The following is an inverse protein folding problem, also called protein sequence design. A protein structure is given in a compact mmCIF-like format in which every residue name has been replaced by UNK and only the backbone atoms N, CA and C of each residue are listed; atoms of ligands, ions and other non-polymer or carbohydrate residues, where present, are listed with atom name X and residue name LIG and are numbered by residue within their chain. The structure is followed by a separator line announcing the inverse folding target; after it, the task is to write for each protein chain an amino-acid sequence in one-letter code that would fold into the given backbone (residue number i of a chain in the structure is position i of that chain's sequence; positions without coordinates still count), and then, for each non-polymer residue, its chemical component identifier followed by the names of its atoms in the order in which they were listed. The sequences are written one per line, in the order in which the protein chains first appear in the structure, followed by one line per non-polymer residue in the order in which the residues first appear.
data_IF_179003540951
#
_entry.id   IF_179003540951
#
_cell.length_a   1.000
_cell.length_b   1.000
_cell.length_c   1.000
_cell.angle_alpha   90.00
_cell.angle_beta   90.00
_cell.angle_gamma   90.00
#
_symmetry.space_group_name_H-M   'P 1'
#
loop_
_entity.id
_entity.type
_entity.pdbx_description
1 polymer ?
#
# COMPACT_ATOMS: atom_id res chain seq x y z
N UNK A 1 3.35 25.93 37.36
CA UNK A 1 4.50 27.00 36.63
C UNK A 1 5.07 26.00 35.12
N UNK A 2 4.69 26.85 34.22
CA UNK A 2 4.82 26.01 33.24
C UNK A 2 6.72 25.89 32.71
N UNK A 3 7.43 24.74 32.30
CA UNK A 3 8.56 24.47 31.97
C UNK A 3 8.66 24.64 30.94
N UNK A 4 9.15 25.17 30.54
CA UNK A 4 9.54 25.81 28.65
C UNK A 4 10.60 24.75 28.20
N UNK A 5 10.02 23.86 27.70
CA UNK A 5 10.94 23.31 26.63
C UNK A 5 11.22 23.84 25.44
N UNK A 6 12.47 24.26 25.53
CA UNK A 6 13.02 25.02 24.49
C UNK A 6 14.21 23.67 23.77
N UNK A 7 13.63 23.12 22.59
CA UNK A 7 14.19 22.36 21.77
C UNK A 7 15.60 22.86 20.73
N UNK A 8 16.88 22.10 21.45
CA UNK A 8 18.09 23.24 20.88
C UNK A 8 18.23 22.26 19.65
N UNK A 9 18.28 23.00 18.57
CA UNK A 9 18.47 22.02 17.39
C UNK A 9 19.92 22.07 16.92
N UNK A 10 21.05 21.55 16.95
CA UNK A 10 22.50 21.63 16.33
C UNK A 10 22.37 21.84 14.76
N UNK A 11 23.50 23.11 14.70
CA UNK A 11 23.92 23.78 13.56
C UNK A 11 24.26 22.49 12.70
N UNK A 12 24.75 21.12 12.72
CA UNK A 12 25.38 19.98 12.30
C UNK A 12 24.03 18.77 11.73
N UNK A 13 23.81 18.96 12.89
CA UNK A 13 21.98 18.37 12.04
C UNK A 13 21.45 18.38 10.97
N UNK A 14 21.36 20.09 10.69
CA UNK A 14 20.69 21.44 9.97
C UNK A 14 21.60 20.63 8.97
N UNK A 15 22.91 20.95 8.58
CA UNK A 15 23.75 20.57 7.63
C UNK A 15 23.22 19.26 7.00
N UNK A 16 23.70 17.99 8.11
CA UNK A 16 23.45 16.76 7.68
C UNK A 16 22.00 16.49 6.71
N UNK A 17 20.62 17.18 7.32
CA UNK A 17 19.89 17.27 6.61
C UNK A 17 19.82 17.97 5.18
N UNK A 18 20.44 18.84 5.02
CA UNK A 18 20.74 19.77 4.02
C UNK A 18 21.22 19.45 2.58
N UNK A 19 22.33 18.11 3.25
CA UNK A 19 23.05 17.34 2.24
C UNK A 19 21.99 16.01 1.52
N UNK A 20 21.64 16.10 0.34
CA UNK A 20 20.80 15.51 0.04
C UNK A 20 21.80 13.81 -0.90
N UNK A 21 21.40 12.57 -0.20
CA UNK A 21 22.45 11.44 -0.23
C UNK A 21 23.09 10.68 -1.31
N UNK A 22 23.39 12.31 -3.01
CA UNK A 22 23.58 11.83 -3.56
C UNK A 22 25.50 11.81 -4.29
N UNK A 23 25.82 10.95 -2.78
CA UNK A 23 27.21 10.90 -2.60
C UNK A 23 27.79 9.54 -2.14
N UNK A 24 26.97 8.23 -2.04
CA UNK A 24 27.22 7.28 -1.46
C UNK A 24 26.91 6.00 -2.03
N UNK A 25 28.14 6.57 -3.16
CA UNK A 25 28.07 5.22 -4.15
C UNK A 25 28.27 3.77 -3.81
N UNK A 26 26.93 3.16 -3.13
CA UNK A 26 26.74 1.71 -2.97
C UNK A 26 26.92 1.00 -4.82
N UNK A 27 28.15 -0.03 -4.98
CA UNK A 27 28.61 -0.89 -5.98
C UNK A 27 26.95 -1.72 -6.33
N UNK A 28 26.68 -1.73 -7.44
CA UNK A 28 25.54 -2.57 -8.21
C UNK A 28 26.49 -3.66 -8.55
N UNK A 29 25.95 -5.14 -7.75
CA UNK A 29 26.06 -6.51 -8.27
C UNK A 29 25.25 -6.69 -9.20
N UNK A 30 24.89 -7.17 -10.57
CA UNK A 30 24.68 -7.91 -11.53
C UNK A 30 23.51 -9.26 -10.83
N UNK A 31 22.33 -9.25 -11.45
CA UNK A 31 21.12 -10.57 -11.60
C UNK A 31 21.41 -11.44 -12.24
N UNK A 32 21.17 -12.72 -11.86
CA UNK A 32 20.64 -13.53 -13.18
C UNK A 32 20.13 -15.15 -11.86
N UNK A 33 19.52 -16.00 -12.44
CA UNK A 33 17.64 -15.96 -12.76
C UNK A 33 17.50 -16.89 -12.21
N UNK A 34 16.30 -16.51 -11.36
CA UNK A 34 14.85 -17.59 -11.29
C UNK A 34 14.66 -19.07 -10.89
N UNK A 35 13.78 -19.42 -9.63
CA UNK A 35 14.12 -20.84 -9.51
C UNK A 35 12.18 -20.52 -9.40
N UNK A 36 11.41 -21.91 -9.75
CA UNK A 36 10.15 -22.06 -9.82
C UNK A 36 9.40 -22.31 -8.80
N UNK A 37 8.32 -21.92 -8.59
CA UNK A 37 6.93 -22.29 -7.70
C UNK A 37 6.54 -23.58 -7.96
N UNK A 38 6.36 -24.90 -7.54
CA UNK A 38 5.21 -25.03 -6.75
C UNK A 38 5.57 -26.63 -5.97
N UNK A 39 4.39 -27.19 -5.17
CA UNK A 39 4.60 -27.01 -3.82
C UNK A 39 4.33 -28.16 -3.03
N UNK A 40 4.24 -28.07 -1.87
CA UNK A 40 4.51 -28.88 -0.61
C UNK A 40 2.99 -29.77 -0.11
N UNK A 41 2.96 -31.10 -1.01
CA UNK A 41 1.93 -31.42 -0.29
C UNK A 41 2.47 -32.36 1.08
N UNK A 42 1.35 -32.40 2.34
CA UNK A 42 1.63 -33.33 3.47
C UNK A 42 1.45 -34.51 3.73
N UNK A 43 2.61 -35.21 4.47
CA UNK A 43 2.30 -36.74 4.74
C UNK A 43 2.29 -36.58 6.71
N UNK A 44 1.24 -37.17 7.05
CA UNK A 44 0.71 -37.85 8.55
C UNK A 44 2.10 -38.10 9.07
N UNK A 45 2.04 -38.45 10.57
CA UNK A 45 2.48 -39.16 11.55
C UNK A 45 2.65 -38.83 12.87
N UNK A 46 2.24 -39.06 14.11
CA UNK A 46 2.41 -39.33 15.39
C UNK A 46 2.31 -40.71 15.63
N UNK A 47 2.52 -41.21 17.07
CA UNK A 47 3.99 -41.38 18.35
C UNK A 47 4.20 -42.20 18.27
N UNK A 48 4.92 -42.44 19.65
CA UNK A 48 5.63 -43.44 20.76
C UNK A 48 6.88 -43.77 20.29
N UNK A 49 7.66 -43.81 20.88
CA UNK A 49 7.60 -44.03 22.98
C UNK A 49 9.57 -43.62 23.84
N UNK A 50 9.39 -43.05 24.15
CA UNK A 50 9.80 -43.84 25.90
C UNK A 50 11.33 -44.03 25.78
N UNK A 51 12.72 -44.03 26.55
CA UNK A 51 13.05 -44.40 28.08
C UNK A 51 14.70 -43.60 27.94
N UNK A 52 14.86 -43.40 28.72
CA UNK A 52 16.34 -42.81 29.60
C UNK A 52 17.56 -42.56 29.11
N UNK A 53 18.19 -41.54 29.95
CA UNK A 53 19.73 -41.23 29.91
C UNK A 53 19.74 -40.47 31.27
N UNK A 54 19.22 -40.78 32.40
CA UNK A 54 20.02 -39.91 33.67
C UNK A 54 21.19 -41.07 33.83
N UNK A 55 22.10 -40.54 34.60
CA UNK A 55 23.54 -41.08 35.58
C UNK A 55 25.12 -40.71 34.08
N UNK A 56 25.21 -39.92 34.89
CA UNK A 56 26.81 -39.51 34.94
C UNK A 56 27.48 -39.04 36.14
N UNK A 57 27.76 -39.48 36.80
CA UNK A 57 28.71 -39.20 38.22
C UNK A 57 29.83 -38.37 37.64
N UNK A 58 30.59 -37.70 38.69
CA UNK A 58 31.93 -37.57 38.73
C UNK A 58 32.32 -36.07 39.40
N UNK A 59 33.61 -35.85 40.41
CA UNK A 59 33.33 -35.20 41.22
C UNK A 59 34.30 -33.76 41.11
N UNK A 60 33.91 -32.72 41.73
CA UNK A 60 34.69 -31.82 41.30
C UNK A 60 34.15 -30.11 42.76
N UNK A 61 35.16 -30.31 44.01
CA UNK A 61 35.36 -29.29 45.08
C UNK A 61 35.12 -28.01 44.41
N UNK A 62 34.37 -26.68 44.86
CA UNK A 62 33.75 -26.20 44.59
C UNK A 62 33.03 -25.09 45.82
N UNK A 63 33.46 -25.03 47.09
CA UNK A 63 32.64 -24.15 48.31
C UNK A 63 32.52 -23.06 47.80
N UNK A 64 31.18 -22.72 47.74
CA UNK A 64 30.71 -21.11 47.91
C UNK A 64 29.92 -21.51 49.17
N UNK A 65 30.00 -20.29 50.14
CA UNK A 65 29.54 -19.91 51.60
C UNK A 65 28.15 -19.93 51.32
N UNK A 66 27.28 -20.87 51.56
CA UNK A 66 25.54 -20.40 51.25
C UNK A 66 25.11 -19.77 52.89
N UNK A 67 25.08 -18.64 52.32
CA UNK A 67 24.19 -17.11 53.36
C UNK A 67 22.85 -18.27 53.58
N UNK A 68 22.70 -18.01 54.81
CA UNK A 68 21.44 -18.67 55.64
C UNK A 68 20.18 -17.41 54.47
N UNK A 69 19.21 -18.12 54.35
CA UNK A 69 17.91 -17.53 53.78
C UNK A 69 17.76 -15.85 54.88
N UNK A 70 17.89 -14.92 54.19
CA UNK A 70 17.55 -14.09 55.83
C UNK A 70 16.26 -13.92 55.41
N UNK A 71 15.26 -14.24 55.92
CA UNK A 71 13.61 -14.11 56.39
C UNK A 71 13.23 -12.99 55.95
N UNK A 72 12.95 -12.09 54.68
CA UNK A 72 12.01 -11.15 54.72
C UNK A 72 10.96 -11.01 54.85
N UNK A 73 10.10 -10.29 55.14
CA UNK A 73 8.52 -10.62 55.67
C UNK A 73 8.16 -10.69 54.31
N UNK A 74 7.25 -11.35 53.86
CA UNK A 74 7.18 -12.16 52.07
C UNK A 74 5.58 -10.61 52.40
N UNK A 75 5.93 -9.36 51.28
CA UNK A 75 4.65 -8.71 51.57
C UNK A 75 3.29 -9.37 50.95
N UNK A 76 2.43 -8.72 51.32
CA UNK A 76 1.30 -9.10 51.04
C UNK A 76 0.97 -9.13 49.76
N UNK A 77 0.40 -10.59 49.39
CA UNK A 77 0.25 -11.16 48.10
C UNK A 77 -1.02 -10.40 47.18
N UNK A 78 0.07 -9.41 46.96
CA UNK A 78 -1.40 -8.63 46.02
C UNK A 78 -2.23 -9.40 45.06
N UNK A 79 -3.51 -9.84 44.88
CA UNK A 79 -3.96 -10.95 44.33
C UNK A 79 -3.60 -10.65 42.42
N UNK A 80 -2.53 -11.85 41.88
CA UNK A 80 -2.03 -11.56 41.03
C UNK A 80 -3.47 -11.48 39.77
N UNK A 81 -4.72 -11.46 40.90
CA UNK A 81 -5.30 -11.58 39.47
C UNK A 81 -6.11 -9.97 39.36
N UNK A 82 -5.81 -8.32 40.18
CA UNK A 82 -5.75 -7.47 40.05
C UNK A 82 -5.26 -7.01 39.36
N UNK A 83 -3.59 -7.82 38.67
CA UNK A 83 -2.15 -7.03 37.71
C UNK A 83 -2.81 -7.55 36.27
N UNK A 84 -3.63 -8.77 36.73
CA UNK A 84 -4.11 -9.24 35.16
C UNK A 84 -5.44 -8.34 34.57
N UNK A 85 -5.90 -7.85 35.66
CA UNK A 85 -7.41 -6.67 35.51
C UNK A 85 -6.61 -5.79 34.91
N UNK A 86 -5.98 -5.17 35.30
CA UNK A 86 -5.51 -3.60 34.90
C UNK A 86 -4.36 -3.99 33.62
N UNK A 87 -4.34 -4.91 33.22
CA UNK A 87 -3.56 -5.00 31.96
C UNK A 87 -4.80 -5.65 30.97
N UNK A 88 -5.48 -6.44 31.51
CA UNK A 88 -6.94 -6.40 30.50
C UNK A 88 -7.22 -5.44 29.88
N UNK A 89 -7.51 -4.39 31.07
CA UNK A 89 -8.36 -2.95 30.85
C UNK A 89 -7.30 -2.43 29.64
N UNK A 90 -6.09 -2.01 30.37
CA UNK A 90 -5.57 -1.41 29.32
C UNK A 90 -5.38 -2.13 27.69
N UNK A 91 -5.46 -3.50 27.57
CA UNK A 91 -5.49 -3.66 26.08
C UNK A 91 -6.64 -3.31 25.69
N UNK A 92 -8.18 -3.33 26.18
CA UNK A 92 -9.38 -3.26 25.84
C UNK A 92 -9.41 -1.46 25.55
N UNK A 93 -8.61 -0.14 26.32
CA UNK A 93 -8.81 0.92 25.73
C UNK A 93 -7.97 1.00 24.77
N UNK A 94 -6.46 0.58 24.49
CA UNK A 94 -5.68 0.53 23.25
C UNK A 94 -6.93 -0.28 22.33
N UNK A 95 -7.30 -1.07 21.91
CA UNK A 95 -8.37 -1.29 21.30
C UNK A 95 -9.29 -0.40 20.77
N UNK A 96 -9.62 0.25 21.31
CA UNK A 96 -10.56 1.61 21.43
C UNK A 96 -10.14 2.83 20.74
N UNK A 97 -8.80 2.88 20.81
CA UNK A 97 -7.48 3.99 20.64
C UNK A 97 -7.40 3.64 19.12
N UNK A 98 -7.06 2.79 18.79
CA UNK A 98 -7.07 2.02 17.53
C UNK A 98 -8.22 2.03 16.61
N UNK A 99 -9.61 1.75 17.26
CA UNK A 99 -10.42 1.98 16.43
C UNK A 99 -10.98 3.28 16.07
N UNK A 100 -11.14 4.26 17.17
CA UNK A 100 -11.29 5.57 16.44
C UNK A 100 -10.00 6.06 15.22
N UNK A 101 -8.81 5.50 15.51
CA UNK A 101 -7.80 6.39 14.83
C UNK A 101 -8.33 5.67 13.32
N UNK A 102 -8.48 4.36 13.55
CA UNK A 102 -8.77 3.98 12.12
C UNK A 102 -9.81 4.43 11.41
N UNK A 103 -10.96 5.51 12.40
CA UNK A 103 -11.99 5.71 11.72
C UNK A 103 -11.32 7.25 11.17
N UNK A 104 -10.40 7.56 11.66
CA UNK A 104 -10.05 9.15 11.92
C UNK A 104 -9.53 8.72 10.18
N UNK A 105 -8.55 7.87 10.30
CA UNK A 105 -7.92 7.71 8.68
C UNK A 105 -8.49 7.05 7.40
N UNK A 106 -9.86 6.32 7.60
CA UNK A 106 -10.62 6.36 6.78
C UNK A 106 -11.39 7.31 6.42
N UNK A 107 -12.12 8.82 7.09
CA UNK A 107 -12.45 9.86 6.87
C UNK A 107 -11.45 10.27 6.22
N UNK A 108 -10.59 10.90 6.59
CA UNK A 108 -9.32 11.48 5.90
C UNK A 108 -9.02 10.96 4.62
N UNK A 109 -9.02 9.67 4.30
CA UNK A 109 -8.74 9.26 3.08
C UNK A 109 -9.42 9.46 2.42
N UNK A 110 -10.77 9.21 2.18
CA UNK A 110 -11.84 9.55 1.44
C UNK A 110 -12.21 11.28 1.34
N UNK A 111 -11.79 11.98 2.78
CA UNK A 111 -11.94 13.70 2.22
C UNK A 111 -10.54 13.74 1.28
N UNK A 112 -9.90 13.62 0.97
CA UNK A 112 -8.41 13.16 0.68
C UNK A 112 -8.82 13.01 -1.12
N UNK A 113 -8.96 11.67 -0.81
CA UNK A 113 -9.39 11.44 -2.27
C UNK A 113 -10.46 12.31 -2.98
N UNK A 114 -11.53 12.65 -2.09
CA UNK A 114 -12.47 13.32 -3.25
C UNK A 114 -12.03 14.50 -3.68
N UNK A 115 -11.09 15.40 -2.45
CA UNK A 115 -10.36 16.55 -3.60
C UNK A 115 -9.51 16.04 -3.95
N UNK A 116 -8.81 15.56 -4.08
CA UNK A 116 -8.00 15.08 -5.51
C UNK A 116 -8.55 14.86 -6.88
N UNK A 117 -9.66 14.30 -6.38
CA UNK A 117 -10.93 14.09 -7.57
C UNK A 117 -11.11 15.30 -7.78
N UNK A 118 -11.97 16.12 -7.01
CA UNK A 118 -12.26 17.43 -7.65
C UNK A 118 -11.60 18.63 -8.31
N UNK A 119 -9.62 18.34 -7.74
CA UNK A 119 -8.96 19.30 -8.17
C UNK A 119 -8.04 18.68 -9.53
N UNK A 120 -8.42 17.46 -9.88
CA UNK A 120 -8.09 17.09 -10.95
C UNK A 120 -9.52 17.63 -12.00
N UNK A 121 -10.65 17.38 -11.79
CA UNK A 121 -11.71 17.58 -11.85
C UNK A 121 -11.75 19.25 -12.41
N UNK A 122 -10.89 20.04 -12.10
CA UNK A 122 -11.58 21.29 -12.55
C UNK A 122 -10.24 22.08 -12.93
N UNK A 123 -9.03 21.97 -12.31
CA UNK A 123 -7.66 22.43 -13.04
C UNK A 123 -6.85 21.28 -14.36
N UNK A 124 -7.20 19.86 -14.44
CA UNK A 124 -6.67 19.06 -15.15
C UNK A 124 -7.69 18.47 -15.74
N UNK A 125 -8.33 19.07 -16.25
CA UNK A 125 -9.83 18.49 -17.00
C UNK A 125 -8.96 18.65 -18.58
N UNK A 126 -9.03 18.08 -19.66
CA UNK A 126 -9.03 18.41 -20.94
C UNK A 126 -9.85 19.04 -20.97
N UNK A 127 -9.73 20.02 -21.74
CA UNK A 127 -11.48 20.90 -22.18
C UNK A 127 -12.35 19.58 -23.05
N UNK A 128 -13.56 19.42 -22.75
CA UNK A 128 -14.31 18.22 -23.28
C UNK A 128 -14.31 18.12 -24.46
N UNK A 129 -13.65 16.72 -25.32
CA UNK A 129 -13.08 16.19 -26.01
C UNK A 129 -14.29 16.67 -27.21
N UNK A 130 -14.33 17.84 -27.99
CA UNK A 130 -15.26 17.83 -28.90
C UNK A 130 -16.01 16.63 -29.57
N UNK A 131 -16.85 16.11 -29.20
CA UNK A 131 -17.76 15.60 -30.13
C UNK A 131 -17.55 15.01 -31.31
N UNK A 132 -16.70 13.92 -31.63
CA UNK A 132 -15.73 13.72 -33.13
C UNK A 132 -17.24 13.60 -34.19
N UNK A 133 -16.70 14.69 -35.16
CA UNK A 133 -17.29 15.49 -35.66
C UNK A 133 -17.51 14.12 -37.32
N UNK A 134 -18.65 14.45 -37.59
CA UNK A 134 -19.78 13.12 -38.59
C UNK A 134 -19.71 11.76 -38.56
N UNK A 135 -19.90 11.94 -36.74
CA UNK A 135 -20.39 10.29 -36.37
C UNK A 135 -21.84 9.81 -37.12
N UNK A 136 -22.62 10.40 -37.29
CA UNK A 136 -23.68 10.13 -38.14
C UNK A 136 -23.38 9.17 -39.25
N UNK A 137 -22.85 9.85 -39.95
CA UNK A 137 -22.17 9.76 -41.58
C UNK A 137 -21.31 8.26 -41.29
N UNK A 138 -20.33 8.18 -40.58
CA UNK A 138 -19.16 7.23 -40.08
C UNK A 138 -20.18 6.22 -39.76
N UNK A 139 -21.22 6.11 -38.72
CA UNK A 139 -21.97 4.57 -38.36
C UNK A 139 -22.86 4.51 -39.51
N UNK A 140 -23.39 5.37 -40.59
CA UNK A 140 -24.28 4.85 -41.33
C UNK A 140 -23.42 4.10 -42.58
N UNK A 141 -22.11 4.75 -42.75
CA UNK A 141 -21.11 4.28 -43.37
C UNK A 141 -20.76 2.61 -43.19
N UNK A 142 -20.44 2.46 -41.70
CA UNK A 142 -20.38 1.46 -41.21
C UNK A 142 -21.36 -0.03 -41.32
N UNK A 143 -22.79 0.68 -40.79
CA UNK A 143 -23.97 -0.11 -41.05
C UNK A 143 -23.88 -0.57 -42.19
N UNK A 144 -23.88 0.08 -43.47
CA UNK A 144 -23.90 -0.63 -44.56
C UNK A 144 -23.20 -1.70 -45.30
N UNK A 145 -21.87 -1.02 -44.40
CA UNK A 145 -20.60 -2.16 -44.70
C UNK A 145 -21.15 -3.45 -44.11
N UNK A 146 -21.46 -3.35 -43.26
CA UNK A 146 -22.03 -4.30 -42.47
C UNK A 146 -22.81 -5.23 -43.06
N UNK A 147 -24.12 -4.77 -43.42
CA UNK A 147 -24.80 -5.05 -44.39
C UNK A 147 -24.53 -5.80 -45.93
N UNK A 148 -23.61 -4.93 -46.66
CA UNK A 148 -23.09 -5.79 -47.74
C UNK A 148 -21.88 -5.83 -47.76
N UNK A 149 -21.32 -6.49 -46.67
CA UNK A 149 -20.16 -7.40 -46.16
C UNK A 149 -19.59 -8.31 -48.11
N UNK A 150 -19.98 -8.80 -48.85
CA UNK A 150 -20.06 -9.25 -49.92
C UNK A 150 -19.93 -8.40 -51.33
N UNK A 151 -20.64 -7.29 -51.47
CA UNK A 151 -20.52 -6.07 -52.59
C UNK A 151 -20.37 -4.78 -51.66
N UNK A 152 -19.43 -4.48 -51.21
CA UNK A 152 -18.93 -3.03 -50.39
C UNK A 152 -19.10 -1.97 -51.51
N UNK A 153 -19.23 -1.96 -53.03
CA UNK A 153 -19.16 -0.77 -53.78
C UNK A 153 -20.84 -0.72 -53.70
N UNK A 154 -21.69 -1.30 -53.05
CA UNK A 154 -22.76 -0.26 -52.57
C UNK A 154 -23.12 0.60 -51.89
N UNK A 155 -22.17 0.52 -51.07
CA UNK A 155 -21.64 1.93 -49.52
C UNK A 155 -21.20 2.85 -50.21
N UNK A 156 -21.28 3.14 -51.47
CA UNK A 156 -20.28 4.12 -51.95
C UNK A 156 -21.07 5.59 -51.81
N UNK A 157 -22.19 5.68 -51.68
CA UNK A 157 -22.91 6.69 -51.34
C UNK A 157 -22.95 7.33 -49.89
N UNK A 158 -22.56 6.37 -49.40
CA UNK A 158 -22.57 6.39 -47.63
C UNK A 158 -20.63 7.02 -47.77
N UNK A 159 -20.05 5.96 -47.99
CA UNK A 159 -18.99 7.01 -47.99
C UNK A 159 -18.57 8.05 -48.60
N UNK A 160 -18.92 8.62 -50.10
CA UNK A 160 -19.20 9.95 -50.11
C UNK A 160 -19.54 11.23 -49.08
N UNK A 161 -20.41 10.60 -48.51
CA UNK A 161 -21.39 11.62 -47.46
C UNK A 161 -20.24 11.64 -46.38
N UNK A 162 -19.55 10.63 -46.20
CA UNK A 162 -19.07 10.81 -44.60
C UNK A 162 -17.80 11.37 -45.38
N UNK A 163 -16.94 11.23 -46.78
CA UNK A 163 -16.16 12.30 -47.06
C UNK A 163 -16.72 13.53 -46.85
N UNK A 164 -16.97 13.62 -47.48
CA UNK A 164 -17.96 15.10 -47.99
C UNK A 164 -17.95 16.24 -46.63
N UNK A 165 -18.71 15.02 -45.88
CA UNK A 165 -18.43 15.88 -43.64
C UNK A 165 -17.33 15.72 -43.82
N UNK A 166 -15.98 14.70 -43.22
CA UNK A 166 -14.75 15.07 -42.89
C UNK A 166 -13.96 16.40 -44.09
N UNK A 167 -14.90 16.15 -45.12
CA UNK A 167 -14.06 18.04 -45.72
C UNK A 167 -14.60 19.09 -45.22
N UNK A 168 -15.82 19.14 -45.54
CA UNK A 168 -16.38 20.59 -44.34
C UNK A 168 -15.62 20.71 -43.25
N UNK A 169 -15.63 19.69 -42.30
CA UNK A 169 -15.06 19.88 -40.63
C UNK A 169 -13.12 20.25 -41.07
N UNK A 170 -12.94 19.61 -42.03
CA UNK A 170 -11.60 20.31 -42.00
C UNK A 170 -11.18 21.49 -42.33
N UNK A 171 -12.22 22.30 -43.22
CA UNK A 171 -12.41 23.81 -43.67
C UNK A 171 -13.25 24.28 -42.90
N UNK A 172 -14.05 24.04 -41.67
CA UNK A 172 -14.04 24.83 -40.64
C UNK A 172 -13.05 24.81 -39.35
N UNK A 173 -12.24 23.88 -39.46
CA UNK A 173 -10.98 23.74 -38.42
C UNK A 173 -9.81 25.02 -38.90
N UNK A 174 -9.43 24.89 -40.23
CA UNK A 174 -8.70 25.75 -40.48
C UNK A 174 -9.05 27.00 -40.75
N UNK A 175 -10.65 27.29 -40.91
CA UNK A 175 -11.19 29.14 -41.04
C UNK A 175 -10.84 29.56 -39.18
N UNK A 176 -10.94 29.09 -38.23
CA UNK A 176 -10.97 29.17 -36.52
C UNK A 176 -9.97 29.56 -35.98
N UNK A 177 -8.45 28.79 -36.54
CA UNK A 177 -7.10 29.32 -36.33
C UNK A 177 -6.50 30.46 -36.90
N UNK A 178 -7.78 31.44 -37.71
CA UNK A 178 -7.12 32.79 -37.91
C UNK A 178 -7.73 34.06 -37.53
#
# INVERSE_FOLDING_TARGET
MGESFTIQISSNLVRQLADDPEKLKKKTKKPKPKISLEPWQSEKVHPKQISDFFNQEGPGDSGWPLQPPLYLPVPPAQSANSELDAIRSVLQESEKVVERLNKQQENVLLEVTQRAKELHDKEFRLPQQKPMPCLEEKDACLKCYEEHKKDPLKCARFVKDFADCARRVRQLVSTVDT
#
